data_IF_513079428858
#
_entry.id   IF_513079428858
#
_cell.length_a   1.000
_cell.length_b   1.000
_cell.length_c   1.000
_cell.angle_alpha   90.00
_cell.angle_beta   90.00
_cell.angle_gamma   90.00
#
_symmetry.space_group_name_H-M   'P 1'
#
loop_
_entity.id
_entity.type
_entity.pdbx_description
1 polymer ?
#
# COMPACT_ATOMS: atom_id res chain seq x y z
N UNK A 1 32.10 -6.15 11.10
CA UNK A 1 31.42 -6.20 10.75
C UNK A 1 30.50 -6.25 9.47
N UNK A 2 29.65 -7.53 9.44
CA UNK A 2 29.28 -8.00 7.88
C UNK A 2 28.08 -7.27 7.79
N UNK A 3 27.68 -6.89 7.20
CA UNK A 3 25.99 -6.22 6.54
C UNK A 3 25.46 -7.39 6.29
N UNK A 4 24.30 -7.78 6.91
CA UNK A 4 23.45 -8.91 6.43
C UNK A 4 23.13 -8.38 4.87
N UNK A 5 22.87 -9.29 4.44
CA UNK A 5 22.00 -9.23 2.82
C UNK A 5 21.10 -8.53 2.95
N UNK A 6 19.99 -8.74 4.04
CA UNK A 6 18.84 -7.95 3.67
C UNK A 6 18.59 -6.44 4.11
N UNK A 7 19.70 -6.12 4.29
CA UNK A 7 19.87 -4.39 5.04
C UNK A 7 19.68 -3.61 4.27
N UNK A 8 19.77 -3.68 2.62
CA UNK A 8 18.96 -2.56 1.47
C UNK A 8 17.56 -2.69 1.74
N UNK A 9 17.24 -4.06 2.11
CA UNK A 9 15.70 -4.28 2.02
C UNK A 9 14.91 -3.09 2.90
N UNK A 10 15.58 -3.31 4.18
CA UNK A 10 14.89 -2.94 5.10
C UNK A 10 15.09 -1.06 5.11
N UNK A 11 16.03 -0.67 4.00
CA UNK A 11 15.79 0.77 4.14
C UNK A 11 14.91 1.11 2.68
N UNK A 12 15.06 0.12 1.95
CA UNK A 12 14.04 0.55 1.08
C UNK A 12 12.40 0.25 1.49
N UNK A 13 12.25 -0.46 2.50
CA UNK A 13 11.16 -0.57 2.65
C UNK A 13 10.60 0.33 3.31
N UNK A 14 11.43 0.87 4.88
CA UNK A 14 11.31 2.36 5.51
C UNK A 14 10.98 3.72 4.16
N UNK A 15 11.54 3.61 2.54
CA UNK A 15 11.39 4.61 1.59
C UNK A 15 9.83 4.19 0.87
N UNK A 16 9.19 3.65 1.11
CA UNK A 16 8.51 3.17 0.51
C UNK A 16 8.15 1.79 0.10
N UNK A 17 6.90 1.37 -0.71
CA UNK A 17 6.49 -0.06 -1.24
C UNK A 17 7.47 -0.44 -2.11
N UNK A 18 7.99 -1.48 -2.35
CA UNK A 18 8.77 -2.41 -3.50
C UNK A 18 7.48 -3.11 -4.00
N UNK A 19 7.59 -3.38 -5.49
CA UNK A 19 7.00 -3.90 -6.29
C UNK A 19 7.23 -5.15 -7.02
N UNK A 20 6.35 -6.16 -7.54
CA UNK A 20 6.94 -7.30 -8.19
C UNK A 20 7.50 -6.77 -9.66
N UNK A 21 7.92 -6.16 -9.91
CA UNK A 21 8.48 -5.29 -11.19
C UNK A 21 10.01 -5.13 -11.21
N UNK A 22 10.45 -5.02 -9.81
CA UNK A 22 11.62 -5.01 -9.54
C UNK A 22 11.90 -6.32 -8.94
N UNK A 23 12.21 -7.12 -9.97
CA UNK A 23 12.72 -8.72 -9.71
C UNK A 23 13.46 -8.83 -8.86
N UNK A 24 14.53 -8.44 -8.48
CA UNK A 24 16.14 -8.20 -8.01
C UNK A 24 15.39 -8.37 -6.28
N UNK A 25 15.21 -6.66 -6.41
CA UNK A 25 14.52 -6.60 -4.49
C UNK A 25 13.09 -7.54 -4.37
N UNK A 26 12.56 -7.97 -5.15
CA UNK A 26 11.51 -8.80 -5.15
C UNK A 26 11.44 -10.02 -4.41
N UNK A 27 12.39 -10.47 -5.19
CA UNK A 27 13.06 -12.21 -5.21
C UNK A 27 13.60 -12.01 -3.20
N UNK A 28 14.68 -10.71 -3.26
CA UNK A 28 15.33 -10.81 -2.11
C UNK A 28 14.55 -10.40 -0.85
N UNK A 29 12.90 -9.97 -0.67
CA UNK A 29 12.10 -9.90 -0.36
C UNK A 29 11.34 -11.21 0.47
N UNK A 30 11.03 -12.05 -1.22
CA UNK A 30 10.66 -13.28 -0.52
C UNK A 30 11.25 -14.22 0.06
N UNK A 31 12.79 -14.02 0.11
CA UNK A 31 14.04 -14.80 -0.01
C UNK A 31 14.61 -14.66 2.10
N UNK A 32 14.23 -13.32 2.39
CA UNK A 32 14.55 -12.88 3.46
C UNK A 32 13.26 -12.29 4.39
N UNK A 33 12.16 -12.87 4.03
CA UNK A 33 10.41 -11.92 4.81
C UNK A 33 10.56 -12.49 6.16
N UNK A 34 11.61 -13.31 6.57
CA UNK A 34 11.43 -13.91 8.19
C UNK A 34 12.07 -12.87 8.67
N UNK A 35 13.66 -12.60 8.73
CA UNK A 35 14.34 -11.89 8.80
C UNK A 35 14.34 -10.28 9.08
N UNK A 36 13.51 -10.31 7.87
CA UNK A 36 12.61 -8.41 7.74
C UNK A 36 11.60 -8.12 8.64
N UNK A 37 10.65 -9.61 8.81
CA UNK A 37 9.28 -9.54 10.12
C UNK A 37 10.19 -9.48 11.38
N UNK A 38 10.92 -10.14 11.50
CA UNK A 38 11.51 -10.21 12.60
C UNK A 38 12.29 -9.06 13.38
N UNK A 39 12.85 -8.46 12.15
CA UNK A 39 13.75 -7.01 12.70
C UNK A 39 12.97 -5.72 13.03
N UNK A 40 11.59 -5.64 12.11
CA UNK A 40 10.41 -5.00 12.17
C UNK A 40 9.50 -4.66 13.51
N UNK A 41 9.37 -6.28 13.74
CA UNK A 41 8.56 -6.78 15.42
C UNK A 41 9.07 -6.16 16.52
N UNK A 42 10.01 -5.71 16.56
CA UNK A 42 10.73 -5.28 17.69
C UNK A 42 10.14 -3.73 18.05
N UNK A 43 9.63 -3.16 16.59
CA UNK A 43 9.54 -1.53 16.67
C UNK A 43 7.83 -1.63 16.82
N UNK A 44 7.21 -2.63 16.43
CA UNK A 44 5.71 -2.75 16.15
C UNK A 44 5.68 -2.54 14.88
N UNK A 45 6.05 -2.90 13.90
CA UNK A 45 5.92 -2.47 12.57
C UNK A 45 6.07 -3.56 12.13
N UNK A 46 4.81 -4.16 10.66
CA UNK A 46 4.41 -5.42 10.22
C UNK A 46 5.13 -5.35 8.89
N UNK A 47 5.74 -6.52 8.02
CA UNK A 47 5.95 -6.24 6.66
C UNK A 47 4.97 -7.14 6.40
N UNK A 48 3.73 -5.84 5.22
CA UNK A 48 2.87 -6.61 4.33
C UNK A 48 3.59 -7.03 3.30
N UNK A 49 3.03 -8.79 2.37
CA UNK A 49 3.47 -8.94 1.86
C UNK A 49 2.80 -9.46 0.84
N UNK A 50 2.33 -9.18 -0.07
CA UNK A 50 1.15 -9.87 -1.12
C UNK A 50 1.79 -10.00 -2.15
N UNK A 51 2.25 -11.79 -2.58
CA UNK A 51 2.49 -12.14 -3.78
C UNK A 51 1.74 -12.25 -4.97
N UNK A 52 0.58 -12.15 -4.76
CA UNK A 52 -0.68 -12.33 -5.80
C UNK A 52 -0.84 -11.06 -6.72
N UNK A 53 -0.91 -9.77 -5.82
CA UNK A 53 -0.85 -8.74 -5.96
C UNK A 53 0.40 -7.64 -6.77
N UNK A 54 1.47 -9.05 -6.15
CA UNK A 54 2.71 -8.23 -6.36
C UNK A 54 3.13 -7.23 -5.62
N UNK A 55 3.22 -7.04 -4.45
CA UNK A 55 3.69 -5.58 -3.70
C UNK A 55 4.47 -6.15 -2.48
N UNK A 56 4.62 -5.23 -1.50
CA UNK A 56 5.38 -5.24 0.13
C UNK A 56 5.70 -4.15 0.37
N UNK A 57 4.91 -3.96 1.57
CA UNK A 57 4.99 -2.69 2.61
C UNK A 57 5.25 -2.85 3.89
N UNK A 58 5.42 -1.64 4.77
CA UNK A 58 5.76 -1.61 5.96
C UNK A 58 4.55 -0.73 6.55
N UNK A 59 3.47 -1.57 7.53
CA UNK A 59 2.47 -0.86 8.18
C UNK A 59 2.56 -0.97 9.62
N UNK A 60 2.71 -0.09 10.36
CA UNK A 60 2.22 0.11 11.40
C UNK A 60 1.60 -0.44 12.83
N UNK A 61 1.49 -1.23 13.44
CA UNK A 61 0.28 -1.82 13.78
C UNK A 61 -0.53 -0.28 14.44
N UNK A 62 -1.51 -0.10 15.12
CA UNK A 62 -2.32 0.51 15.40
C UNK A 62 -2.31 0.45 17.24
N UNK A 63 -1.33 1.50 18.35
CA UNK A 63 -1.00 1.20 19.59
C UNK A 63 -2.84 0.48 19.94
N UNK A 64 -2.12 -0.57 20.69
CA UNK A 64 -3.15 -1.35 21.21
C UNK A 64 -3.40 -1.00 22.56
N UNK A 65 -5.03 -0.71 23.01
CA UNK A 65 -5.12 -0.39 24.33
C UNK A 65 -4.76 -0.47 25.18
N UNK A 66 -3.44 0.24 25.93
CA UNK A 66 -2.69 -0.99 27.26
C UNK A 66 -1.63 -1.31 27.06
N UNK A 67 -0.96 -0.96 25.88
CA UNK A 67 0.60 -0.93 25.73
C UNK A 67 1.39 0.58 26.62
N UNK A 68 2.24 -0.29 28.05
CA UNK A 68 3.07 1.09 28.15
C UNK A 68 4.51 1.90 27.38
N UNK A 69 4.33 1.45 26.65
CA UNK A 69 5.57 2.29 25.37
C UNK A 69 4.64 2.69 24.26
N UNK A 70 4.20 4.40 24.03
CA UNK A 70 3.96 4.51 22.67
C UNK A 70 4.91 4.64 21.85
N UNK A 71 4.53 3.71 20.79
CA UNK A 71 5.48 3.89 19.84
C UNK A 71 5.24 5.08 18.58
N UNK A 72 6.39 6.04 18.50
CA UNK A 72 6.01 6.76 17.53
C UNK A 72 5.34 6.48 16.29
N UNK A 73 4.38 7.02 15.38
CA UNK A 73 4.29 6.58 14.12
C UNK A 73 5.29 6.87 13.53
N UNK A 74 6.00 6.25 12.53
CA UNK A 74 6.98 5.77 11.60
C UNK A 74 6.16 6.86 10.31
N UNK A 75 5.51 6.64 10.01
CA UNK A 75 5.17 7.50 8.75
C UNK A 75 3.98 8.86 9.17
N UNK A 76 4.14 9.77 9.06
CA UNK A 76 3.34 11.17 9.33
C UNK A 76 1.94 10.93 8.68
N UNK A 77 0.81 10.95 9.39
CA UNK A 77 -0.66 10.84 8.73
C UNK A 77 -0.72 11.95 8.49
N UNK A 78 -1.34 12.55 7.24
CA UNK A 78 -1.15 13.49 6.60
C UNK A 78 -2.94 13.48 5.78
N UNK A 79 -3.64 14.43 6.07
CA UNK A 79 -5.27 14.26 5.64
C UNK A 79 -4.89 14.84 4.25
N UNK A 80 -5.95 13.99 3.71
CA UNK A 80 -6.12 13.52 2.00
C UNK A 80 -7.50 14.51 1.96
N UNK A 81 -7.48 15.58 0.68
CA UNK A 81 -8.28 16.81 0.40
C UNK A 81 -9.53 15.75 0.10
N UNK A 82 -10.52 16.37 -0.39
CA UNK A 82 -12.00 16.24 -0.91
C UNK A 82 -11.29 15.62 -2.13
N UNK A 83 -10.97 16.24 -3.49
CA UNK A 83 -10.63 15.75 -4.69
C UNK A 83 -9.88 14.75 -4.24
N UNK A 84 -8.86 14.70 -3.67
CA UNK A 84 -7.92 12.92 -3.45
C UNK A 84 -8.87 12.42 -2.69
N UNK A 85 -9.53 12.21 -2.10
CA UNK A 85 -10.54 11.06 -1.66
C UNK A 85 -11.83 10.91 -2.96
N UNK A 86 -12.18 12.07 -3.32
CA UNK A 86 -13.14 11.51 -4.19
C UNK A 86 -12.52 10.73 -5.59
N UNK A 87 -10.94 11.03 -5.82
CA UNK A 87 -10.57 9.95 -6.71
C UNK A 87 -10.01 8.99 -6.37
N UNK A 88 -10.22 8.76 -5.29
CA UNK A 88 -10.42 7.10 -4.21
C UNK A 88 -11.35 6.68 -4.38
N UNK A 89 -12.28 7.22 -4.21
CA UNK A 89 -13.55 6.31 -4.30
C UNK A 89 -14.08 5.96 -5.82
N UNK A 90 -13.75 6.54 -6.50
CA UNK A 90 -13.98 6.54 -8.27
C UNK A 90 -12.97 5.62 -8.47
N UNK A 91 -11.78 5.32 -7.78
CA UNK A 91 -10.68 4.12 -8.19
C UNK A 91 -11.04 3.24 -7.68
N UNK A 92 -12.02 2.86 -6.19
CA UNK A 92 -12.10 1.64 -5.40
C UNK A 92 -13.53 0.94 -6.30
N UNK A 93 -14.23 2.18 -6.71
CA UNK A 93 -15.76 1.16 -7.46
C UNK A 93 -15.04 0.85 -8.80
N UNK A 94 -14.18 1.49 -9.32
CA UNK A 94 -13.54 0.92 -10.73
C UNK A 94 -12.89 -0.44 -10.55
N UNK A 95 -11.81 -0.28 -9.63
CA UNK A 95 -11.48 -1.90 -9.07
C UNK A 95 -12.34 -3.05 -8.70
N UNK A 96 -13.23 -2.31 -7.90
CA UNK A 96 -14.77 -3.65 -7.91
C UNK A 96 -15.31 -4.30 -9.04
N UNK A 97 -15.82 -3.41 -9.87
CA UNK A 97 -15.96 -3.30 -11.08
C UNK A 97 -15.07 -4.87 -12.06
N UNK A 98 -14.14 -4.32 -11.58
CA UNK A 98 -12.74 -5.21 -12.81
C UNK A 98 -13.09 -7.13 -12.31
N UNK A 99 -12.80 -6.30 -10.53
CA UNK A 99 -12.88 -7.80 -9.65
C UNK A 99 -13.92 -8.91 -10.14
N UNK A 100 -15.07 -7.98 -10.38
CA UNK A 100 -16.63 -8.86 -10.51
C UNK A 100 -16.41 -8.80 -11.98
N UNK A 101 -15.51 -8.74 -12.76
CA UNK A 101 -15.90 -9.56 -14.56
C UNK A 101 -14.63 -10.81 -13.83
N UNK A 102 -14.09 -11.43 -13.06
CA UNK A 102 -13.42 -12.23 -13.30
C UNK A 102 -12.28 -12.16 -14.50
N UNK A 103 -11.71 -11.27 -14.55
CA UNK A 103 -10.75 -11.45 -15.46
C UNK A 103 -9.77 -11.96 -15.02
N UNK A 104 -8.98 -13.18 -16.05
CA UNK A 104 -7.48 -13.39 -15.77
C UNK A 104 -6.48 -12.24 -15.49
N UNK A 105 -6.55 -10.91 -16.16
CA UNK A 105 -5.57 -9.72 -15.73
C UNK A 105 -5.51 -9.24 -14.35
N UNK A 106 -4.14 -9.53 -13.89
CA UNK A 106 -3.80 -8.44 -12.58
C UNK A 106 -3.78 -7.22 -12.73
N UNK A 107 -4.40 -6.74 -13.74
CA UNK A 107 -3.62 -5.10 -13.79
C UNK A 107 -5.18 -4.23 -14.32
N UNK A 108 -5.55 -3.71 -13.52
CA UNK A 108 -6.52 -2.69 -14.17
C UNK A 108 -5.92 -1.40 -14.85
N UNK A 109 -6.23 -1.12 -16.20
CA UNK A 109 -5.59 -0.15 -16.74
C UNK A 109 -6.89 1.27 -16.68
N UNK A 110 -6.75 2.29 -16.85
CA UNK A 110 -7.59 3.71 -16.91
C UNK A 110 -6.78 4.51 -17.82
N UNK A 111 -7.58 4.99 -18.32
CA UNK A 111 -6.84 6.31 -19.45
C UNK A 111 -7.77 8.09 -18.70
N UNK A 112 -7.14 8.56 -18.54
CA UNK A 112 -7.37 9.88 -18.29
C UNK A 112 -8.87 10.18 -18.84
N UNK A 113 -9.27 9.74 -19.85
CA UNK A 113 -10.58 10.14 -19.99
C UNK A 113 -12.04 9.20 -19.42
N UNK A 114 -11.63 8.41 -19.40
CA UNK A 114 -11.92 7.07 -18.11
C UNK A 114 -12.10 8.05 -16.63
N UNK A 115 -11.25 8.44 -16.44
CA UNK A 115 -11.02 9.02 -14.51
C UNK A 115 -12.08 10.20 -14.44
N UNK A 116 -11.90 11.23 -15.87
CA UNK A 116 -12.89 12.32 -16.28
C UNK A 116 -14.74 11.80 -15.92
N UNK A 117 -14.52 10.91 -16.73
CA UNK A 117 -16.10 10.58 -17.38
C UNK A 117 -16.68 9.84 -16.02
N UNK A 118 -16.00 8.75 -15.00
CA UNK A 118 -16.31 8.56 -14.30
C UNK A 118 -16.41 9.67 -12.70
N UNK A 119 -15.53 10.77 -12.98
CA UNK A 119 -15.70 11.80 -11.79
C UNK A 119 -16.44 12.94 -12.06
N UNK A 120 -17.00 12.77 -13.09
CA UNK A 120 -18.24 14.05 -13.90
C UNK A 120 -19.52 13.13 -12.78
N UNK A 121 -19.67 12.08 -13.37
CA UNK A 121 -21.09 11.27 -12.36
C UNK A 121 -20.96 11.53 -10.87
N UNK A 122 -20.22 11.16 -10.15
CA UNK A 122 -20.44 12.20 -9.09
C UNK A 122 -20.29 13.20 -8.77
N UNK A 123 -20.02 14.36 -9.46
CA UNK A 123 -19.87 15.56 -9.19
C UNK A 123 -21.56 16.00 -9.86
N UNK A 124 -22.13 15.11 -10.40
CA UNK A 124 -23.32 15.70 -10.88
C UNK A 124 -24.57 15.35 -9.76
N UNK A 125 -24.18 14.58 -8.40
CA UNK A 125 -24.87 14.15 -7.59
C UNK A 125 -24.81 15.42 -5.98
N UNK A 126 -24.37 16.17 -6.06
CA UNK A 126 -23.89 16.56 -5.21
C UNK A 126 -25.05 18.08 -5.38
N UNK A 127 -26.85 18.00 -4.92
CA UNK A 127 -27.19 18.90 -4.47
C UNK A 127 -27.08 19.75 -3.38
N UNK A 128 -26.59 20.97 -3.89
CA UNK A 128 -25.60 21.61 -2.39
C UNK A 128 -27.37 22.76 -2.53
N UNK A 129 -28.26 21.82 -1.16
CA UNK A 129 -29.13 23.24 -0.90
C UNK A 129 -28.67 24.45 -0.23
#
# INVERSE_FOLDING_TARGET
MEIPKYAPLLIKLLQGIIYDDDKANWNDVIAFQLQIRNYFAFMGIELILNEQEGFAYLSQLDNIEGEAVAVPRLVRRMPISYEVTLLCVVLREALEEFDIKNTDARKLFLTNKDLKDRIELFSATVQIR
#
